data_IF_962250998972
#
_entry.id   IF_962250998972
#
_cell.length_a   1.000
_cell.length_b   1.000
_cell.length_c   1.000
_cell.angle_alpha   90.00
_cell.angle_beta   90.00
_cell.angle_gamma   90.00
#
_symmetry.space_group_name_H-M   'P 1'
#
loop_
_entity.id
_entity.type
_entity.pdbx_description
1 polymer ?
#
# COMPACT_ATOMS: atom_id res chain seq x y z
N UNK A 1 -18.28 23.23 -34.90
CA UNK A 1 -17.27 23.35 -34.01
C UNK A 1 -17.32 22.26 -33.58
N UNK A 2 -16.35 21.04 -34.18
CA UNK A 2 -16.41 19.78 -33.58
C UNK A 2 -14.79 20.06 -32.56
N UNK A 3 -15.12 19.01 -31.43
CA UNK A 3 -14.56 18.46 -30.62
C UNK A 3 -13.63 17.60 -30.80
N UNK A 4 -12.41 18.31 -30.72
CA UNK A 4 -11.04 17.36 -30.82
C UNK A 4 -11.36 16.67 -30.03
N UNK A 5 -11.57 14.88 -30.62
CA UNK A 5 -11.48 13.77 -29.63
C UNK A 5 -9.67 13.55 -29.20
N UNK A 6 -9.46 13.51 -27.92
CA UNK A 6 -8.48 13.61 -27.73
C UNK A 6 -7.88 12.17 -27.74
N UNK A 7 -6.94 11.78 -28.86
CA UNK A 7 -6.82 9.98 -29.23
C UNK A 7 -5.43 10.20 -28.58
N UNK A 8 -5.34 10.06 -27.19
CA UNK A 8 -4.65 9.50 -26.15
C UNK A 8 -4.38 7.87 -26.39
N UNK A 9 -3.03 7.06 -26.89
CA UNK A 9 -2.72 6.19 -27.29
C UNK A 9 -2.94 5.56 -26.11
N UNK A 10 -3.24 3.85 -26.01
CA UNK A 10 -3.40 3.11 -24.83
C UNK A 10 -2.15 3.59 -23.67
N UNK A 11 -2.67 4.28 -23.14
CA UNK A 11 -1.79 5.05 -21.45
C UNK A 11 -0.73 3.17 -20.91
N UNK A 12 0.40 3.58 -21.21
CA UNK A 12 1.09 2.69 -20.31
C UNK A 12 0.51 3.01 -18.82
N UNK A 13 0.24 1.81 -18.15
CA UNK A 13 -0.20 1.63 -17.00
C UNK A 13 0.52 2.15 -15.96
N UNK A 14 0.66 2.29 -15.09
CA UNK A 14 1.63 3.16 -13.79
C UNK A 14 1.59 2.62 -12.28
N UNK A 15 1.25 0.84 -12.53
CA UNK A 15 0.89 0.86 -10.92
C UNK A 15 1.88 0.48 -10.09
N UNK A 16 1.31 0.67 -8.82
CA UNK A 16 2.28 0.72 -7.66
C UNK A 16 1.90 -0.71 -6.70
N UNK A 17 2.05 -1.22 -5.77
CA UNK A 17 2.14 -2.15 -5.36
C UNK A 17 2.11 -2.08 -3.76
N UNK A 18 0.86 -1.63 -2.77
CA UNK A 18 0.44 -1.50 -1.65
C UNK A 18 0.93 -2.59 -1.04
N UNK A 19 1.71 -2.49 0.41
CA UNK A 19 1.49 -3.60 1.86
C UNK A 19 1.04 -2.98 2.79
N UNK A 20 0.40 -3.07 3.33
CA UNK A 20 -0.05 -2.84 4.58
C UNK A 20 0.63 -3.52 5.55
N UNK A 21 1.42 -3.45 6.63
CA UNK A 21 2.37 -4.60 7.39
C UNK A 21 2.02 -3.84 8.84
N UNK A 22 1.60 -4.85 9.83
CA UNK A 22 1.04 -4.86 10.87
C UNK A 22 2.45 -4.96 11.54
N UNK A 23 2.45 -3.89 12.76
CA UNK A 23 3.68 -4.41 14.04
C UNK A 23 3.56 -4.19 15.51
N UNK A 24 3.79 -5.36 15.88
CA UNK A 24 3.36 -5.44 17.62
C UNK A 24 4.59 -5.33 18.42
N UNK A 25 4.74 -4.71 19.96
CA UNK A 25 5.56 -4.88 20.54
C UNK A 25 6.21 -6.66 20.82
N UNK A 26 5.96 -7.47 20.94
CA UNK A 26 5.61 -8.75 21.17
C UNK A 26 4.17 -9.36 20.80
N UNK A 27 4.34 -10.86 21.13
CA UNK A 27 3.32 -12.20 20.51
C UNK A 27 2.27 -11.71 21.35
N UNK A 28 2.18 -10.64 22.37
CA UNK A 28 1.09 -10.73 23.45
C UNK A 28 -0.12 -10.57 22.68
N UNK A 29 -0.97 -11.62 23.28
CA UNK A 29 -2.42 -11.40 22.50
C UNK A 29 -2.88 -10.05 22.27
N UNK A 30 -3.33 -9.28 21.62
CA UNK A 30 -4.26 -8.17 21.20
C UNK A 30 -5.21 -8.25 22.44
N UNK A 31 -5.36 -6.55 23.41
CA UNK A 31 -6.67 -7.05 24.00
C UNK A 31 -7.95 -6.78 23.17
N UNK A 32 -8.87 -7.66 23.01
CA UNK A 32 -10.14 -7.34 22.30
C UNK A 32 -11.15 -6.29 22.88
N UNK A 33 -11.08 -5.09 21.88
CA UNK A 33 -11.92 -4.16 22.14
C UNK A 33 -11.32 -2.52 21.48
N UNK A 34 -9.79 -2.43 21.47
CA UNK A 34 -9.18 -1.59 21.44
C UNK A 34 -9.17 -1.37 19.87
N UNK A 35 -9.60 -0.18 19.34
CA UNK A 35 -9.16 0.21 18.29
C UNK A 35 -7.90 0.24 17.57
N UNK A 36 -8.01 -0.40 16.08
CA UNK A 36 -6.28 -0.87 15.28
C UNK A 36 -5.64 -1.65 15.99
N UNK A 37 -6.39 -2.95 16.69
CA UNK A 37 -6.11 -3.96 17.13
C UNK A 37 -6.15 -5.41 15.54
N UNK A 38 -4.92 -5.56 15.21
CA UNK A 38 -5.10 -6.34 13.94
C UNK A 38 -4.07 -7.86 15.03
N UNK A 39 -5.13 -9.49 14.84
CA UNK A 39 -5.00 -10.50 14.82
C UNK A 39 -3.93 -11.22 14.54
N UNK A 40 -3.24 -10.44 13.69
CA UNK A 40 -1.81 -11.15 12.92
C UNK A 40 -0.86 -10.34 13.13
N UNK A 41 -0.28 -8.95 14.20
CA UNK A 41 0.65 -7.95 14.02
C UNK A 41 1.76 -8.77 13.87
N UNK A 42 2.38 -8.45 13.46
CA UNK A 42 4.08 -9.26 13.51
C UNK A 42 4.95 -8.55 14.51
N UNK A 43 5.54 -9.31 15.45
CA UNK A 43 6.16 -8.82 16.49
C UNK A 43 8.02 -8.18 16.00
N UNK A 44 7.75 -7.12 16.70
CA UNK A 44 8.91 -6.49 16.21
C UNK A 44 10.66 -7.15 16.28
N UNK A 45 10.59 -7.73 17.52
CA UNK A 45 11.34 -8.78 17.67
C UNK A 45 11.29 -10.26 16.96
N UNK A 46 10.53 -10.46 15.50
CA UNK A 46 10.90 -11.66 14.91
C UNK A 46 11.79 -11.84 14.41
N UNK A 47 12.51 -12.78 14.38
CA UNK A 47 13.82 -12.78 12.83
C UNK A 47 13.49 -12.61 11.63
N UNK A 48 13.14 -13.32 11.28
CA UNK A 48 12.20 -13.25 9.72
C UNK A 48 10.69 -12.64 9.85
N UNK A 49 10.48 -11.42 9.62
CA UNK A 49 9.03 -11.33 9.91
C UNK A 49 8.13 -11.35 8.22
N UNK A 50 6.95 -11.54 7.79
CA UNK A 50 5.97 -11.89 6.83
C UNK A 50 6.62 -11.06 5.57
N UNK A 51 6.85 -9.56 6.43
CA UNK A 51 6.91 -8.28 5.02
C UNK A 51 8.46 -8.89 4.37
N UNK A 52 9.25 -9.52 5.28
CA UNK A 52 10.79 -10.20 4.38
C UNK A 52 10.62 -11.37 3.37
N UNK A 53 9.45 -12.40 3.38
CA UNK A 53 8.85 -13.61 2.96
C UNK A 53 8.68 -12.61 1.12
N UNK A 54 7.51 -11.91 1.98
CA UNK A 54 6.54 -11.05 0.60
C UNK A 54 7.53 -10.04 -0.79
N UNK A 55 8.24 -9.56 0.00
CA UNK A 55 9.28 -8.60 -0.45
C UNK A 55 10.18 -9.40 -1.39
N UNK A 56 10.64 -10.36 -0.81
CA UNK A 56 11.45 -11.47 -1.56
C UNK A 56 11.25 -11.87 -2.58
N UNK A 57 9.73 -12.14 -2.57
CA UNK A 57 8.72 -12.75 -3.75
C UNK A 57 8.71 -11.95 -4.71
N UNK A 58 8.77 -10.66 -4.48
CA UNK A 58 8.42 -9.67 -5.17
C UNK A 58 9.64 -9.21 -6.08
N UNK A 59 10.90 -9.15 -6.03
CA UNK A 59 11.99 -9.00 -6.43
C UNK A 59 11.90 -9.63 -7.99
N UNK A 60 11.66 -10.98 -8.40
CA UNK A 60 11.46 -11.74 -9.53
C UNK A 60 10.30 -11.19 -10.21
N UNK A 61 9.86 -10.38 -9.69
CA UNK A 61 7.86 -10.22 -10.47
C UNK A 61 8.33 -8.69 -11.27
N UNK A 62 7.73 -8.70 -12.97
CA UNK A 62 8.50 -7.93 -14.03
C UNK A 62 7.33 -6.61 -13.48
N UNK A 63 7.84 -5.44 -13.88
CA UNK A 63 6.87 -4.39 -14.27
C UNK A 63 6.61 -3.64 -12.69
N UNK A 64 7.51 -4.15 -11.77
CA UNK A 64 7.23 -3.61 -10.16
C UNK A 64 8.36 -2.31 -10.30
N UNK A 65 7.58 -1.35 -10.20
CA UNK A 65 8.54 -0.05 -10.17
C UNK A 65 8.57 0.43 -8.90
N UNK A 66 7.52 0.45 -8.12
CA UNK A 66 7.49 0.82 -6.73
C UNK A 66 6.76 -0.08 -6.11
N UNK A 67 6.85 -0.21 -4.72
CA UNK A 67 6.02 -1.29 -3.35
C UNK A 67 6.53 0.11 -2.63
N UNK A 68 5.43 0.27 -1.94
CA UNK A 68 4.65 1.33 -0.69
C UNK A 68 4.55 0.53 -0.02
N UNK A 69 5.03 0.68 2.05
CA UNK A 69 4.72 -0.30 2.71
C UNK A 69 3.89 0.61 3.67
N UNK A 70 2.89 0.21 3.95
CA UNK A 70 2.14 1.39 4.85
C UNK A 70 2.59 0.78 6.31
N UNK A 71 3.15 1.39 7.32
CA UNK A 71 3.61 0.78 8.99
C UNK A 71 2.37 1.30 9.59
N UNK A 72 1.72 0.10 10.23
CA UNK A 72 0.75 0.18 10.50
C UNK A 72 0.88 -0.09 12.61
N UNK A 73 1.32 0.14 13.07
CA UNK A 73 1.62 -0.60 14.52
C UNK A 73 0.89 0.48 15.63
N UNK A 74 0.87 0.34 17.02
CA UNK A 74 1.11 1.05 18.13
C UNK A 74 1.72 2.26 17.99
N UNK A 75 1.83 3.10 18.94
CA UNK A 75 2.88 4.79 18.72
C UNK A 75 3.94 4.15 19.52
N UNK A 76 3.65 3.68 20.31
CA UNK A 76 4.90 2.62 21.72
C UNK A 76 5.53 1.83 20.86
N UNK A 77 5.59 1.09 19.65
CA UNK A 77 6.13 0.49 18.91
C UNK A 77 6.81 1.15 17.89
N UNK A 78 6.43 2.36 17.44
CA UNK A 78 6.33 2.70 15.61
C UNK A 78 8.12 2.90 15.40
N UNK A 79 8.79 3.34 16.48
CA UNK A 79 10.44 3.72 16.52
C UNK A 79 10.86 2.34 16.32
N UNK A 80 10.83 1.37 16.84
CA UNK A 80 11.50 -0.20 16.76
C UNK A 80 10.60 -0.99 15.70
N UNK A 81 9.53 -0.43 15.47
CA UNK A 81 8.70 -1.12 14.05
C UNK A 81 9.32 -0.75 12.51
N UNK A 82 9.53 0.56 12.51
CA UNK A 82 9.91 1.75 11.82
C UNK A 82 11.36 1.05 11.14
N UNK A 83 12.30 0.93 12.18
CA UNK A 83 13.95 0.21 11.96
C UNK A 83 13.50 -0.64 11.42
N UNK A 84 12.99 -1.46 12.12
CA UNK A 84 12.51 -2.53 10.97
C UNK A 84 12.68 -2.67 9.86
N UNK A 85 11.29 -2.44 9.42
CA UNK A 85 10.79 -2.14 8.24
C UNK A 85 11.40 -1.55 7.53
N UNK A 86 12.09 -0.64 7.46
CA UNK A 86 13.21 0.02 6.86
C UNK A 86 14.62 -0.41 6.85
N UNK A 87 14.73 -1.92 7.87
CA UNK A 87 15.99 -2.94 7.96
C UNK A 87 15.69 -3.68 6.06
N UNK A 88 14.14 -4.22 6.45
CA UNK A 88 14.05 -5.06 5.56
C UNK A 88 13.98 -4.43 3.69
N UNK A 89 13.42 -3.26 3.67
CA UNK A 89 12.87 -2.43 2.48
C UNK A 89 14.38 -2.11 1.88
N UNK A 90 15.56 -2.04 2.97
CA UNK A 90 16.73 -1.67 2.42
C UNK A 90 17.68 -3.21 1.55
N UNK A 91 17.13 -4.38 1.83
CA UNK A 91 17.51 -5.44 1.13
C UNK A 91 17.09 -6.09 0.01
N UNK A 92 15.30 -5.20 -0.61
CA UNK A 92 15.24 -5.41 -2.02
C UNK A 92 15.42 -3.99 -2.54
N UNK A 93 16.18 -3.24 -2.77
CA UNK A 93 16.08 -1.79 -3.52
C UNK A 93 15.88 -1.91 -5.12
N UNK A 94 16.03 -2.89 -5.51
CA UNK A 94 15.33 -3.28 -6.67
C UNK A 94 13.54 -3.22 -6.98
N UNK A 95 13.04 -2.85 -5.81
CA UNK A 95 11.65 -2.66 -5.25
C UNK A 95 11.71 -1.13 -5.28
N UNK A 96 12.15 -0.47 -5.16
CA UNK A 96 12.33 1.13 -4.92
C UNK A 96 11.22 1.44 -3.54
N UNK A 97 11.59 0.32 -2.40
CA UNK A 97 10.26 0.71 -1.42
C UNK A 97 10.36 2.21 -0.73
N UNK A 98 8.82 2.42 -0.62
CA UNK A 98 8.87 3.91 0.25
C UNK A 98 7.66 3.15 1.21
N UNK A 99 8.28 4.18 2.72
CA UNK A 99 7.53 3.32 4.19
C UNK A 99 6.74 4.63 4.47
N UNK A 100 5.68 4.64 4.12
CA UNK A 100 4.56 5.37 5.03
C UNK A 100 4.14 4.87 5.99
N UNK A 101 4.55 5.74 7.12
CA UNK A 101 4.46 5.87 9.11
C UNK A 101 3.33 6.78 9.46
N UNK A 102 3.37 7.17 10.67
CA UNK A 102 2.57 8.31 11.47
C UNK A 102 2.91 9.48 10.61
N UNK A 103 4.40 9.79 10.70
CA UNK A 103 4.46 11.19 10.32
C UNK A 103 4.25 11.56 8.58
N UNK A 104 4.71 10.72 7.88
CA UNK A 104 4.40 10.57 6.46
C UNK A 104 2.79 10.62 6.54
N UNK A 105 1.70 9.89 7.12
CA UNK A 105 0.59 10.04 7.02
C UNK A 105 -0.40 11.19 7.40
N UNK A 106 0.46 11.42 8.61
CA UNK A 106 -0.29 13.22 9.24
C UNK A 106 -0.32 14.12 7.88
N UNK A 107 1.36 14.30 7.09
CA UNK A 107 1.41 15.22 6.22
C UNK A 107 0.38 14.97 5.11
N UNK A 108 0.27 13.42 4.57
CA UNK A 108 -1.09 13.36 3.31
C UNK A 108 -2.47 13.60 3.72
N UNK A 109 -2.79 13.47 5.21
CA UNK A 109 -3.89 13.95 5.76
C UNK A 109 -4.19 15.41 6.34
N UNK A 110 -3.04 16.49 6.18
CA UNK A 110 -3.27 17.64 5.88
C UNK A 110 -3.43 18.21 4.56
N UNK A 111 -2.43 17.76 3.88
CA UNK A 111 -3.08 17.87 2.59
C UNK A 111 -4.58 17.53 1.82
N UNK A 112 -5.34 16.56 2.33
CA UNK A 112 -6.42 16.36 2.15
C UNK A 112 -7.53 17.21 2.36
N UNK A 113 -7.16 17.43 4.15
CA UNK A 113 -7.93 18.59 4.47
C UNK A 113 -8.24 19.51 4.21
N UNK A 114 -6.55 20.28 3.66
CA UNK A 114 -7.01 21.80 2.67
C UNK A 114 -8.00 21.54 1.76
N UNK A 115 -7.60 20.23 0.66
CA UNK A 115 -8.30 20.12 -0.07
C UNK A 115 -10.00 19.93 0.05
N UNK A 116 -10.43 19.23 1.17
CA UNK A 116 -11.82 18.84 1.02
C UNK A 116 -12.32 19.20 2.67
N UNK A 117 -12.06 20.68 3.21
CA UNK A 117 -12.20 20.89 3.96
C UNK A 117 -13.83 20.66 5.29
N UNK A 118 -14.68 19.98 4.23
CA UNK A 118 -15.57 18.95 5.53
C UNK A 118 -15.72 17.75 5.05
N UNK A 119 -14.38 17.26 5.14
CA UNK A 119 -14.23 15.92 5.26
C UNK A 119 -14.57 15.53 6.70
N UNK A 120 -15.51 14.96 7.05
CA UNK A 120 -16.06 14.22 8.09
C UNK A 120 -15.08 12.99 8.48
N UNK A 121 -15.03 12.91 9.83
CA UNK A 121 -14.01 11.32 10.45
C UNK A 121 -12.53 11.71 10.12
N UNK A 122 -11.96 10.39 10.31
CA UNK A 122 -10.43 9.77 9.69
C UNK A 122 -10.71 8.97 8.69
N UNK A 123 -11.27 8.91 7.43
CA UNK A 123 -11.65 7.95 6.87
C UNK A 123 -10.23 7.71 5.71
N UNK A 124 -9.27 8.45 5.79
CA UNK A 124 -8.06 8.16 5.50
C UNK A 124 -6.63 8.39 6.87
N UNK A 125 -6.08 6.88 7.04
CA UNK A 125 -5.40 7.17 8.65
C UNK A 125 -4.86 5.85 8.42
N UNK A 126 -3.72 5.33 9.18
CA UNK A 126 -3.26 3.79 9.82
C UNK A 126 -3.97 3.64 10.63
N UNK A 127 -4.97 3.49 11.04
CA UNK A 127 -6.04 3.22 11.75
C UNK A 127 -7.21 2.77 11.58
N UNK A 128 -7.62 1.30 11.15
CA UNK A 128 -8.92 0.82 10.79
C UNK A 128 -8.65 0.23 9.55
N UNK A 129 -9.48 -1.07 8.95
CA UNK A 129 -8.74 -1.55 7.73
C UNK A 129 -8.92 -0.72 6.62
N UNK A 130 -10.81 -0.06 6.48
CA UNK A 130 -10.88 0.91 5.18
C UNK A 130 -9.65 2.37 5.10
N UNK A 131 -9.32 2.75 6.53
CA UNK A 131 -9.10 4.21 6.38
C UNK A 131 -7.53 3.79 5.72
N UNK A 132 -6.97 2.30 6.21
CA UNK A 132 -5.77 2.03 5.51
C UNK A 132 -5.44 1.84 4.36
N UNK A 133 -6.30 1.37 3.95
CA UNK A 133 -6.84 0.86 2.39
C UNK A 133 -6.84 2.16 1.37
N UNK A 134 -7.51 3.40 2.07
CA UNK A 134 -8.25 4.75 1.62
C UNK A 134 -6.40 5.58 1.70
N UNK A 135 -5.43 4.72 2.78
CA UNK A 135 -4.31 6.07 2.96
C UNK A 135 -3.73 5.18 1.68
N UNK A 136 -3.75 3.77 1.50
CA UNK A 136 -2.81 3.68 0.16
C UNK A 136 -3.66 4.17 -1.04
N UNK A 137 -4.09 4.43 -1.39
CA UNK A 137 -4.87 5.04 -2.82
C UNK A 137 -4.48 6.46 -2.49
N UNK A 138 -4.49 7.03 -1.33
CA UNK A 138 -4.00 8.70 -1.39
C UNK A 138 -2.57 8.90 -1.39
N UNK A 139 -1.76 8.08 -1.16
CA UNK A 139 -0.33 7.42 -1.58
C UNK A 139 -0.23 7.28 -3.19
N UNK A 140 -0.77 6.77 -3.59
CA UNK A 140 -0.80 6.19 -4.79
C UNK A 140 -0.99 7.40 -5.99
N UNK A 141 -2.26 8.53 -5.07
CA UNK A 141 -2.69 9.50 -6.01
C UNK A 141 -1.60 10.32 -5.77
N UNK A 142 -0.69 10.40 -4.87
CA UNK A 142 0.29 11.59 -4.26
C UNK A 142 1.42 11.47 -5.33
N UNK A 143 1.69 9.92 -5.97
CA UNK A 143 2.80 9.60 -6.54
C UNK A 143 2.51 9.26 -8.20
N UNK A 144 1.40 9.68 -8.10
CA UNK A 144 0.83 9.68 -9.62
C UNK A 144 0.78 8.35 -10.38
N UNK A 145 0.28 7.13 -9.75
CA UNK A 145 -0.13 6.15 -9.90
C UNK A 145 -1.10 5.77 -9.96
N UNK A 146 -1.82 5.20 -11.55
CA UNK A 146 -3.54 4.93 -11.81
C UNK A 146 -3.85 4.23 -11.59
N UNK A 147 -2.97 2.73 -11.19
CA UNK A 147 -3.75 1.51 -10.87
C UNK A 147 -2.60 1.07 -9.17
N UNK A 148 -3.54 0.71 -8.45
CA UNK A 148 -3.31 -0.09 -7.25
C UNK A 148 -3.51 -1.85 -7.29
N UNK A 149 -2.11 -2.25 -6.51
CA UNK A 149 -2.36 -3.75 -6.39
C UNK A 149 -2.35 -3.62 -4.89
N UNK A 150 -3.03 -3.77 -4.05
CA UNK A 150 -2.81 -4.57 -2.47
C UNK A 150 -2.30 -5.80 -2.86
N UNK A 151 -1.29 -6.19 -1.50
CA UNK A 151 -0.82 -7.34 -1.87
C UNK A 151 -0.66 -6.80 0.76
N UNK A 152 -1.21 -8.44 0.92
CA UNK A 152 -0.91 -8.28 2.37
C UNK A 152 0.45 -8.84 2.38
N UNK A 153 1.26 -8.21 3.87
CA UNK A 153 2.91 -8.56 4.02
C UNK A 153 2.74 -9.83 4.51
N UNK A 154 1.95 -11.04 4.55
CA UNK A 154 1.37 -12.20 4.81
C UNK A 154 1.57 -12.76 3.37
N UNK A 155 0.83 -12.43 2.21
CA UNK A 155 1.13 -12.78 0.87
C UNK A 155 2.19 -13.03 0.42
N UNK A 156 2.43 -14.17 -0.66
CA UNK A 156 3.56 -13.71 -1.86
C UNK A 156 3.30 -14.24 -3.62
N UNK A 157 3.89 -13.27 -3.91
CA UNK A 157 3.62 -13.10 -5.79
C UNK A 157 4.43 -14.81 -6.13
N UNK A 158 3.25 -15.53 -6.76
CA UNK A 158 4.12 -16.88 -7.27
C UNK A 158 4.78 -17.26 -8.45
N UNK A 159 4.95 -16.41 -9.36
CA UNK A 159 5.25 -16.33 -10.52
C UNK A 159 5.90 -14.65 -11.03
N UNK A 160 6.81 -14.68 -11.72
CA UNK A 160 6.80 -13.34 -12.31
C UNK A 160 6.40 -12.48 -12.97
N UNK A 161 4.82 -12.95 -13.48
CA UNK A 161 4.00 -12.10 -14.20
C UNK A 161 2.44 -11.98 -13.03
N UNK A 162 2.95 -12.28 -11.94
CA UNK A 162 1.70 -11.31 -11.17
C UNK A 162 1.47 -9.85 -11.09
N UNK A 163 2.09 -9.28 -11.47
CA UNK A 163 1.74 -7.98 -11.58
C UNK A 163 0.61 -7.65 -12.89
N UNK A 164 0.96 -8.29 -14.14
CA UNK A 164 1.39 -8.37 -15.12
C UNK A 164 -0.39 -9.04 -14.79
N UNK A 165 -0.37 -9.58 -14.50
CA UNK A 165 -1.93 -11.01 -14.37
C UNK A 165 -2.69 -9.79 -13.37
N UNK A 166 -2.28 -9.48 -12.27
CA UNK A 166 -3.68 -8.48 -11.51
C UNK A 166 -3.71 -7.29 -12.07
N UNK A 167 -3.32 -6.39 -13.09
CA UNK A 167 -3.62 -5.15 -13.67
C UNK A 167 -4.52 -5.63 -15.63
N UNK A 168 -4.32 -6.85 -15.16
CA UNK A 168 -4.94 -7.69 -17.13
C UNK A 168 -6.32 -7.07 -16.85
N UNK A 169 -6.66 -5.97 -17.92
CA UNK A 169 -7.89 -5.91 -18.61
C UNK A 169 -8.24 -4.33 -18.13
N UNK A 170 -7.62 -3.74 -16.89
CA UNK A 170 -7.51 -2.38 -16.13
C UNK A 170 -7.52 -1.31 -17.05
N UNK A 171 -8.44 -0.77 -17.15
CA UNK A 171 -8.88 0.69 -18.20
C UNK A 171 -9.29 0.32 -19.79
N UNK A 172 -9.44 -0.93 -19.60
CA UNK A 172 -10.37 -1.33 -21.14
C UNK A 172 -12.10 -0.85 -20.81
N UNK A 173 -12.46 -1.52 -21.86
CA UNK A 173 -13.72 -1.19 -22.08
C UNK A 173 -14.67 -2.50 -22.44
N UNK A 174 -15.20 -3.45 -21.53
CA UNK A 174 -15.77 -4.61 -21.91
C UNK A 174 -16.74 -4.28 -23.20
N UNK A 175 -17.31 -5.17 -23.93
CA UNK A 175 -18.36 -5.41 -24.89
C UNK A 175 -19.51 -4.84 -24.58
N UNK A 176 -19.96 -4.59 -23.46
CA UNK A 176 -21.45 -3.91 -22.89
C UNK A 176 -20.77 -2.48 -22.72
N UNK A 177 -19.31 -2.19 -22.55
CA UNK A 177 -19.64 -0.68 -23.13
C UNK A 177 -18.71 -0.14 -21.20
N UNK A 178 -18.87 -1.35 -20.47
CA UNK A 178 -18.46 -0.87 -19.43
C UNK A 178 -16.87 -0.68 -19.04
N UNK A 179 -16.36 0.04 -18.52
CA UNK A 179 -14.92 0.12 -17.91
C UNK A 179 -14.58 -0.98 -16.85
N UNK A 180 -13.30 -1.45 -17.17
CA UNK A 180 -12.63 -2.31 -16.17
C UNK A 180 -11.44 -1.34 -15.24
N UNK A 181 -12.20 -0.83 -13.81
CA UNK A 181 -11.40 -0.05 -13.35
C UNK A 181 -10.81 -0.82 -11.57
#
# INVERSE_FOLDING_TARGET
>A
MGRAGDRRGPSVLNPVIIIPSYWAESDAPAKIGEVGVYDHATPVTKPLPELETCLSSLDTVRGVLRVVVLLVCDPACEKSARARVDGVCRQHPGLNPLVIGSAEAQLIRAAIDRAVPRLEGDPVSLRGYGAIRNMGLAVAAVLDHDVVVFLDDDEVALNENFLIDAVYGMGLTTRQGLKIA
#
